data_IF_024127304406
#
_entry.id   IF_024127304406
#
_cell.length_a   1.000
_cell.length_b   1.000
_cell.length_c   1.000
_cell.angle_alpha   90.00
_cell.angle_beta   90.00
_cell.angle_gamma   90.00
#
_symmetry.space_group_name_H-M   'P 1'
#
loop_
_entity.id
_entity.type
_entity.pdbx_description
1 polymer ?
#
# COMPACT_ATOMS: atom_id res chain seq x y z
N UNK A 1 -12.02 37.88 6.69
CA UNK A 1 -12.75 38.67 6.24
C UNK A 1 -13.61 39.45 6.78
N UNK A 2 -12.97 40.76 6.53
CA UNK A 2 -13.74 41.92 7.31
C UNK A 2 -15.36 42.41 6.83
N UNK A 3 -15.88 42.60 7.77
CA UNK A 3 -17.19 42.99 7.62
C UNK A 3 -17.42 44.65 7.06
N UNK A 4 -17.79 45.24 6.29
CA UNK A 4 -17.74 46.70 6.09
C UNK A 4 -18.98 47.50 7.11
N UNK A 5 -18.13 48.07 7.98
CA UNK A 5 -18.98 49.02 9.48
C UNK A 5 -18.87 50.63 9.05
N UNK A 6 -19.94 50.93 9.05
CA UNK A 6 -20.27 52.64 8.65
C UNK A 6 -19.71 53.03 9.65
N UNK A 7 -18.57 54.23 8.72
CA UNK A 7 -17.56 55.13 10.04
C UNK A 7 -18.05 56.20 10.51
N UNK A 8 -19.15 56.64 9.06
CA UNK A 8 -19.41 58.26 9.48
C UNK A 8 -21.32 57.69 9.85
N UNK A 9 -21.36 58.44 10.89
CA UNK A 9 -23.11 58.83 11.51
C UNK A 9 -24.18 59.44 10.47
N UNK A 10 -24.11 58.99 9.21
CA UNK A 10 -24.72 60.26 8.36
C UNK A 10 -26.07 60.66 9.12
N UNK A 11 -27.07 59.70 9.62
CA UNK A 11 -28.34 60.17 10.07
C UNK A 11 -27.63 60.76 11.72
N UNK A 12 -26.59 60.50 12.20
CA UNK A 12 -26.12 61.69 13.80
C UNK A 12 -25.59 63.00 13.30
N UNK A 13 -25.39 63.50 12.16
CA UNK A 13 -25.09 64.74 11.25
C UNK A 13 -26.60 65.03 10.86
N UNK A 14 -27.25 64.54 10.59
CA UNK A 14 -28.70 65.50 10.58
C UNK A 14 -29.67 65.63 11.20
N UNK A 15 -29.51 64.92 12.48
CA UNK A 15 -30.00 65.14 13.78
C UNK A 15 -29.31 66.59 14.91
N UNK A 16 -27.70 67.17 14.26
CA UNK A 16 -26.95 68.08 14.54
C UNK A 16 -27.91 69.43 14.68
N UNK A 17 -27.72 70.83 14.89
CA UNK A 17 -28.18 72.08 14.93
C UNK A 17 -27.72 72.67 13.67
N UNK A 18 -28.62 73.61 12.60
CA UNK A 18 -28.20 74.00 11.32
C UNK A 18 -26.88 75.11 11.90
N UNK A 19 -26.48 75.17 12.23
CA UNK A 19 -25.05 76.02 12.62
C UNK A 19 -23.74 75.26 13.53
N UNK A 20 -24.43 73.86 13.86
CA UNK A 20 -23.32 72.88 14.16
C UNK A 20 -22.04 72.56 12.84
N UNK A 21 -21.41 72.63 12.90
CA UNK A 21 -19.82 72.64 11.62
C UNK A 21 -19.86 71.26 11.37
N UNK A 22 -20.26 70.59 12.77
CA UNK A 22 -20.39 68.97 12.27
C UNK A 22 -21.22 68.50 11.21
N UNK A 23 -22.30 68.90 10.92
CA UNK A 23 -23.11 68.72 10.26
C UNK A 23 -22.91 68.38 8.89
N UNK A 24 -21.74 69.86 8.40
CA UNK A 24 -21.84 69.63 7.09
C UNK A 24 -20.96 68.46 6.54
N UNK A 25 -21.43 67.44 6.15
CA UNK A 25 -20.71 66.31 5.06
C UNK A 25 -19.46 66.91 4.28
N UNK A 26 -18.00 66.64 4.80
CA UNK A 26 -16.90 66.71 4.54
C UNK A 26 -16.48 65.82 3.19
N UNK A 27 -15.50 66.65 2.61
CA UNK A 27 -14.41 65.41 2.05
C UNK A 27 -13.47 64.68 2.97
N UNK A 28 -13.34 64.58 3.87
CA UNK A 28 -12.91 63.64 4.44
C UNK A 28 -13.73 62.76 5.15
N UNK A 29 -15.26 62.99 5.69
CA UNK A 29 -16.21 62.00 5.26
C UNK A 29 -16.30 60.69 4.73
N UNK A 30 -16.39 61.68 3.28
CA UNK A 30 -16.07 60.69 2.16
C UNK A 30 -14.42 59.83 1.95
N UNK A 31 -14.00 60.46 1.85
CA UNK A 31 -12.52 59.97 1.67
C UNK A 31 -12.45 58.35 2.72
N UNK A 32 -13.08 58.62 4.62
CA UNK A 32 -13.19 57.62 5.13
C UNK A 32 -14.28 56.49 5.01
N UNK A 33 -15.25 56.94 4.49
CA UNK A 33 -16.21 55.91 4.56
C UNK A 33 -15.64 55.16 3.09
N UNK A 34 -15.43 55.93 2.16
CA UNK A 34 -14.60 54.83 0.96
C UNK A 34 -13.66 54.01 1.38
N UNK A 35 -12.38 54.60 2.18
CA UNK A 35 -11.44 53.79 2.32
C UNK A 35 -11.72 52.53 3.09
N UNK A 36 -12.82 52.55 3.84
CA UNK A 36 -13.51 51.91 4.65
C UNK A 36 -14.13 50.79 3.89
N UNK A 37 -14.96 50.63 2.60
CA UNK A 37 -15.60 50.48 1.95
C UNK A 37 -14.83 49.38 0.87
N UNK A 38 -13.50 50.21 0.44
CA UNK A 38 -12.73 49.73 -0.35
C UNK A 38 -11.24 48.51 0.37
N UNK A 39 -11.32 48.86 1.80
CA UNK A 39 -10.98 47.43 2.58
C UNK A 39 -11.78 46.26 2.78
N UNK A 40 -13.06 46.93 2.96
CA UNK A 40 -14.45 45.72 3.18
C UNK A 40 -14.07 45.26 1.53
N UNK A 41 -14.63 45.70 0.82
CA UNK A 41 -14.53 44.78 -0.59
C UNK A 41 -13.23 44.17 -0.61
N UNK A 42 -11.81 44.69 -1.09
CA UNK A 42 -10.69 44.39 -0.76
C UNK A 42 -10.59 42.81 0.05
N UNK A 43 -11.27 42.43 0.89
CA UNK A 43 -10.83 41.37 1.83
C UNK A 43 -11.67 39.99 1.18
N UNK A 44 -12.48 40.30 0.40
CA UNK A 44 -12.97 39.53 -0.02
C UNK A 44 -12.62 38.81 -0.95
N UNK A 45 -13.30 37.45 -1.25
CA UNK A 45 -12.25 36.80 -2.19
C UNK A 45 -12.73 37.49 -3.55
N UNK A 46 -11.96 37.31 -4.83
CA UNK A 46 -12.17 37.40 -6.43
C UNK A 46 -13.22 36.50 -6.80
N UNK A 47 -14.08 36.72 -7.02
CA UNK A 47 -14.89 35.58 -7.70
C UNK A 47 -14.23 35.46 -9.21
N UNK A 48 -13.51 36.19 -9.60
CA UNK A 48 -12.67 35.94 -10.70
C UNK A 48 -11.73 34.63 -11.13
N UNK A 49 -10.92 34.74 -9.83
CA UNK A 49 -10.28 33.26 -9.81
C UNK A 49 -8.70 33.76 -9.76
N UNK A 50 -8.20 34.63 -9.79
CA UNK A 50 -6.87 35.29 -10.02
C UNK A 50 -6.02 34.50 -9.14
N UNK A 51 -4.88 33.86 -10.28
CA UNK A 51 -4.02 32.88 -9.91
C UNK A 51 -2.83 33.45 -8.14
N UNK A 52 -3.01 35.07 -8.54
CA UNK A 52 -2.39 35.62 -7.40
C UNK A 52 -3.31 35.91 -5.76
N UNK A 53 -4.22 35.17 -5.94
CA UNK A 53 -5.52 35.70 -4.99
C UNK A 53 -5.94 33.86 -4.18
N UNK A 54 -5.59 33.75 -3.11
CA UNK A 54 -5.90 32.47 -2.25
C UNK A 54 -7.06 32.69 -1.21
N UNK A 55 -7.47 32.00 -1.74
CA UNK A 55 -9.10 31.63 -0.92
C UNK A 55 -8.96 30.80 0.21
N UNK A 56 -8.76 31.45 1.37
CA UNK A 56 -8.37 30.34 2.73
C UNK A 56 -9.82 30.15 3.41
N UNK A 57 -10.02 29.10 3.71
CA UNK A 57 -11.07 27.77 4.27
C UNK A 57 -10.57 27.13 5.05
N UNK A 58 -11.37 27.24 6.47
CA UNK A 58 -11.11 26.37 6.92
C UNK A 58 -11.23 24.83 6.81
N UNK A 59 -10.00 23.73 6.90
CA UNK A 59 -10.13 22.28 6.38
C UNK A 59 -11.14 21.52 7.16
N UNK A 60 -12.24 20.96 6.04
CA UNK A 60 -13.58 20.68 7.21
C UNK A 60 -12.87 19.15 7.74
N UNK A 61 -13.84 18.66 9.08
CA UNK A 61 -13.38 17.39 9.47
C UNK A 61 -13.62 16.15 8.29
N UNK A 62 -12.55 15.20 8.87
CA UNK A 62 -13.10 13.85 7.55
C UNK A 62 -14.48 13.26 7.85
N UNK A 63 -14.95 12.83 6.61
CA UNK A 63 -16.67 12.22 6.82
C UNK A 63 -17.55 13.73 6.84
N UNK A 64 -17.43 14.37 6.83
CA UNK A 64 -17.76 15.51 6.21
C UNK A 64 -18.89 15.81 4.82
N UNK A 65 -20.00 15.74 4.69
CA UNK A 65 -21.01 15.49 3.60
C UNK A 65 -21.84 17.01 3.72
N UNK A 66 -21.39 18.10 3.41
CA UNK A 66 -22.41 19.33 3.51
C UNK A 66 -21.83 19.93 2.02
N UNK A 67 -22.15 21.00 1.89
CA UNK A 67 -22.32 22.04 1.20
C UNK A 67 -20.89 22.90 0.93
N UNK A 68 -19.87 23.09 1.84
CA UNK A 68 -19.02 23.86 2.61
C UNK A 68 -18.16 23.45 1.29
N UNK A 69 -17.03 24.25 0.80
CA UNK A 69 -16.04 24.41 -0.33
C UNK A 69 -15.14 23.26 0.60
N UNK A 70 -14.67 22.08 -0.36
CA UNK A 70 -13.71 21.72 0.09
C UNK A 70 -12.26 22.04 -0.21
N UNK A 71 -11.61 22.01 1.15
CA UNK A 71 -9.91 22.91 0.53
C UNK A 71 -9.16 21.30 -0.18
N UNK A 72 -7.76 22.27 -0.56
CA UNK A 72 -6.74 21.08 -1.18
C UNK A 72 -6.87 19.89 -0.01
N UNK A 73 -6.56 20.38 1.10
CA UNK A 73 -6.21 19.59 1.93
C UNK A 73 -7.15 18.38 2.66
N UNK A 74 -8.62 19.16 2.42
CA UNK A 74 -9.44 18.15 2.73
C UNK A 74 -9.89 17.10 1.66
N UNK A 75 -9.43 17.69 0.45
CA UNK A 75 -9.97 16.27 -1.23
C UNK A 75 -8.79 15.68 -0.77
N UNK A 76 -7.32 15.78 -0.35
CA UNK A 76 -6.18 15.11 -0.50
C UNK A 76 -6.84 13.93 0.40
N UNK A 77 -6.99 14.37 2.00
CA UNK A 77 -7.00 13.23 2.90
C UNK A 77 -7.95 12.51 2.57
N UNK A 78 -9.39 12.99 2.01
CA UNK A 78 -10.29 12.01 1.87
C UNK A 78 -10.14 10.77 0.53
N UNK A 79 -9.79 11.57 -0.32
CA UNK A 79 -9.11 10.37 -1.51
C UNK A 79 -8.47 9.39 -1.31
N UNK A 80 -7.02 9.70 -0.13
CA UNK A 80 -6.21 9.21 -0.16
C UNK A 80 -6.58 8.15 1.02
N UNK A 81 -7.74 8.72 1.97
CA UNK A 81 -8.61 7.55 3.31
C UNK A 81 -9.55 6.78 2.29
N UNK A 82 -10.12 7.11 1.38
CA UNK A 82 -10.72 5.85 0.36
C UNK A 82 -9.98 4.81 -0.18
N UNK A 83 -9.09 5.49 -0.84
CA UNK A 83 -7.76 4.63 -2.01
C UNK A 83 -7.63 3.68 -1.61
N UNK A 84 -6.57 4.17 -0.02
CA UNK A 84 -5.46 3.45 0.44
C UNK A 84 -6.00 3.56 2.46
N UNK A 85 -7.22 3.12 2.42
CA UNK A 85 -7.14 2.69 4.31
C UNK A 85 -5.87 2.45 5.05
N UNK A 86 -5.82 2.42 6.15
CA UNK A 86 -5.07 2.22 7.14
C UNK A 86 -4.98 0.98 6.46
N UNK A 87 -4.24 -0.24 6.63
CA UNK A 87 -3.51 -1.50 6.26
C UNK A 87 -4.15 -1.90 4.62
N UNK A 88 -4.31 -1.18 4.17
CA UNK A 88 -3.93 -1.41 2.00
C UNK A 88 -2.64 -1.63 1.55
N UNK A 89 -2.42 -2.10 0.57
CA UNK A 89 -1.15 -2.47 0.00
C UNK A 89 -0.91 -1.68 -1.20
N UNK A 90 -0.04 -0.74 -0.85
CA UNK A 90 0.37 -0.53 -2.83
C UNK A 90 1.34 -0.93 -3.48
N UNK A 91 1.13 -1.26 -4.34
CA UNK A 91 2.31 -2.02 -5.27
C UNK A 91 2.72 -1.24 -6.40
N UNK A 92 3.78 -1.26 -6.84
CA UNK A 92 4.64 -0.03 -8.04
C UNK A 92 5.86 -1.01 -8.64
N UNK A 93 5.90 -0.73 -9.73
CA UNK A 93 7.61 -0.84 -10.16
C UNK A 93 8.54 0.65 -9.75
N UNK A 94 7.85 1.16 -9.17
CA UNK A 94 9.36 2.72 -8.75
C UNK A 94 9.38 2.25 -7.78
N UNK A 95 10.92 2.57 -7.54
CA UNK A 95 11.60 2.20 -6.59
C UNK A 95 11.84 4.03 -5.70
N UNK A 96 11.19 3.73 -4.07
CA UNK A 96 11.27 4.77 -3.67
C UNK A 96 11.74 3.96 -2.51
N UNK A 97 12.55 5.23 -1.89
CA UNK A 97 14.22 4.75 -0.71
C UNK A 97 13.41 4.56 0.47
N UNK A 98 12.43 5.04 1.19
CA UNK A 98 11.83 4.82 2.07
C UNK A 98 10.42 5.54 2.31
N UNK A 99 9.36 5.48 3.65
CA UNK A 99 8.66 5.84 3.73
C UNK A 99 8.16 7.39 3.13
N UNK A 100 9.08 8.67 3.66
CA UNK A 100 8.64 9.49 3.19
C UNK A 100 8.69 9.89 1.81
N UNK A 101 9.17 8.97 0.82
CA UNK A 101 9.37 9.14 -0.73
C UNK A 101 8.06 8.58 -0.92
N UNK A 102 7.56 7.45 -0.52
CA UNK A 102 5.81 7.36 -0.86
C UNK A 102 5.25 8.51 -0.21
N UNK A 103 4.98 8.52 1.05
CA UNK A 103 4.10 9.93 1.28
C UNK A 103 4.44 10.82 0.43
N UNK A 104 5.43 11.29 -0.07
CA UNK A 104 5.76 12.37 -0.93
C UNK A 104 5.05 11.97 -2.48
N UNK A 105 4.99 10.96 -2.92
CA UNK A 105 3.90 10.46 -4.00
C UNK A 105 2.69 10.38 -3.85
N UNK A 106 2.21 9.74 -2.94
CA UNK A 106 0.63 9.10 -3.02
C UNK A 106 0.04 9.70 -1.58
N UNK A 107 0.57 10.05 -0.62
CA UNK A 107 0.58 10.72 0.81
C UNK A 107 0.03 9.81 2.07
N UNK A 108 -0.54 10.33 2.88
CA UNK A 108 -0.44 9.30 3.96
C UNK A 108 0.51 9.71 5.37
N UNK A 109 0.34 9.05 5.96
CA UNK A 109 2.07 9.40 7.72
C UNK A 109 2.73 8.57 7.00
N UNK A 110 2.74 7.27 7.32
CA UNK A 110 3.70 6.31 7.36
C UNK A 110 2.90 4.76 6.10
N UNK A 111 4.41 4.64 5.92
CA UNK A 111 3.98 2.96 4.97
C UNK A 111 5.65 2.58 5.35
N UNK A 112 4.94 1.13 5.16
CA UNK A 112 6.00 0.26 5.92
C UNK A 112 6.17 -0.66 4.32
N UNK A 113 7.26 -1.06 3.58
CA UNK A 113 7.78 -2.58 2.96
C UNK A 113 7.41 -3.95 3.34
N UNK A 114 6.64 -4.44 2.37
CA UNK A 114 5.52 -5.21 2.65
C UNK A 114 6.06 -6.69 1.63
N UNK A 115 5.75 -7.56 2.58
CA UNK A 115 5.88 -9.11 1.62
C UNK A 115 7.11 -9.10 1.09
N UNK A 116 8.15 -8.65 1.08
CA UNK A 116 9.79 -8.87 0.18
C UNK A 116 9.65 -10.44 0.20
N UNK A 117 10.04 -10.67 -1.69
CA UNK A 117 10.66 -11.74 -2.06
C UNK A 117 8.99 -13.23 -1.51
N UNK A 118 7.94 -12.88 -1.61
CA UNK A 118 6.59 -13.44 -1.43
C UNK A 118 5.41 -13.00 -1.91
N UNK A 119 4.61 -14.13 -2.18
CA UNK A 119 3.64 -14.64 -2.83
C UNK A 119 2.42 -14.10 -1.84
N UNK A 120 1.17 -13.17 -2.06
CA UNK A 120 0.26 -12.51 -1.58
C UNK A 120 -1.04 -13.96 -1.60
N UNK A 121 -1.37 -13.89 -0.90
CA UNK A 121 -2.45 -15.34 -0.69
C UNK A 121 -3.67 -14.50 0.38
N UNK A 122 -5.16 -15.30 0.03
CA UNK A 122 -5.93 -14.67 0.27
C UNK A 122 -6.29 -15.69 2.42
N UNK A 123 -6.43 -14.53 3.06
CA UNK A 123 -6.70 -15.46 4.31
C UNK A 123 -7.75 -16.38 4.20
N UNK A 124 -7.79 -17.39 4.50
CA UNK A 124 -8.65 -18.81 4.73
C UNK A 124 -8.57 -19.32 5.80
N UNK A 125 -9.78 -18.99 6.70
CA UNK A 125 -9.84 -19.24 8.60
C UNK A 125 -10.70 -21.09 8.25
N UNK A 126 -10.70 -21.29 7.40
CA UNK A 126 -10.89 -22.97 7.03
C UNK A 126 -9.36 -23.70 6.98
N UNK A 127 -8.38 -23.39 6.52
CA UNK A 127 -7.36 -23.69 6.49
C UNK A 127 -6.14 -23.47 7.23
N UNK A 128 -5.34 -24.23 8.01
CA UNK A 128 -4.78 -23.97 9.36
C UNK A 128 -2.97 -23.00 8.43
N UNK A 129 -2.78 -23.31 7.20
CA UNK A 129 -1.38 -22.40 6.30
C UNK A 129 -1.92 -21.49 5.85
N UNK A 130 -3.74 -20.87 5.95
CA UNK A 130 -3.22 -19.61 5.49
C UNK A 130 -4.71 -18.58 6.50
N UNK A 131 -4.55 -19.47 7.91
CA UNK A 131 -6.12 -18.54 8.55
C UNK A 131 -5.03 -17.33 9.30
N UNK A 132 -4.02 -16.95 9.26
CA UNK A 132 -3.59 -15.57 10.03
C UNK A 132 -3.22 -14.91 9.22
N UNK A 133 -3.64 -13.67 9.53
CA UNK A 133 -3.39 -12.37 8.51
C UNK A 133 -1.65 -11.97 8.51
N UNK A 134 -1.17 -11.93 7.39
CA UNK A 134 0.77 -11.73 7.15
C UNK A 134 1.13 -12.66 8.12
N UNK A 135 1.05 -13.83 8.06
CA UNK A 135 1.32 -15.12 8.07
C UNK A 135 2.32 -15.42 7.21
N UNK A 136 3.50 -15.72 7.71
CA UNK A 136 4.11 -16.34 5.91
C UNK A 136 4.72 -17.62 6.05
N UNK A 137 4.69 -18.60 5.19
CA UNK A 137 4.98 -19.74 4.83
C UNK A 137 5.80 -20.48 3.38
N UNK A 138 5.80 -21.61 2.91
CA UNK A 138 6.52 -21.77 1.73
C UNK A 138 7.83 -21.89 1.39
N UNK A 139 8.15 -22.53 0.49
CA UNK A 139 9.80 -22.76 -0.02
C UNK A 139 9.91 -22.42 -1.44
N UNK A 140 10.80 -21.69 -1.42
CA UNK A 140 11.33 -21.67 -2.95
C UNK A 140 11.92 -22.79 -3.70
N UNK A 141 12.64 -23.98 -3.19
CA UNK A 141 13.07 -25.29 -3.10
C UNK A 141 12.36 -26.32 -2.73
N UNK A 142 12.61 -27.19 -3.19
CA UNK A 142 12.28 -28.68 -2.42
C UNK A 142 13.12 -29.86 -3.16
N UNK A 143 13.30 -30.54 -1.63
CA UNK A 143 14.36 -31.90 -1.99
C UNK A 143 13.35 -32.87 -1.79
N UNK A 144 13.29 -33.67 -2.73
CA UNK A 144 12.47 -35.17 -2.78
C UNK A 144 13.08 -35.90 -2.09
N UNK A 145 12.11 -36.49 -1.02
CA UNK A 145 12.23 -37.65 -0.48
C UNK A 145 11.58 -38.77 -0.48
N UNK A 146 12.16 -39.85 -0.42
CA UNK A 146 12.30 -41.14 -0.44
C UNK A 146 10.40 -41.57 -0.53
N UNK A 147 9.58 -40.80 0.34
CA UNK A 147 8.14 -41.14 0.96
C UNK A 147 7.55 -40.59 -0.53
N UNK A 148 8.00 -39.41 -1.25
CA UNK A 148 7.50 -38.49 -2.49
C UNK A 148 7.45 -39.04 -3.58
N UNK A 149 8.65 -40.30 -3.81
CA UNK A 149 8.67 -40.95 -5.12
C UNK A 149 7.56 -42.28 -4.91
N UNK A 150 7.20 -42.66 -6.08
CA UNK A 150 6.18 -43.45 -6.65
C UNK A 150 6.32 -44.68 -6.07
N UNK A 151 5.74 -46.06 -5.51
CA UNK A 151 6.50 -47.27 -5.27
C UNK A 151 7.15 -47.72 -6.32
N UNK A 152 8.27 -48.25 -6.58
CA UNK A 152 9.24 -48.80 -7.77
C UNK A 152 9.89 -50.20 -6.87
N UNK A 153 10.18 -50.91 -7.87
CA UNK A 153 11.01 -52.33 -7.70
C UNK A 153 12.18 -52.52 -8.91
N UNK A 154 13.38 -52.47 -8.81
CA UNK A 154 14.49 -52.36 -9.38
C UNK A 154 14.33 -54.42 -9.47
N UNK A 155 14.33 -55.04 -10.38
CA UNK A 155 14.96 -57.14 -10.26
C UNK A 155 16.08 -56.70 -11.39
N UNK A 156 17.14 -57.25 -10.87
CA UNK A 156 18.25 -57.41 -11.64
C UNK A 156 18.59 -58.76 -11.49
N UNK A 157 19.03 -59.78 -12.36
CA UNK A 157 19.77 -61.23 -11.86
C UNK A 157 21.35 -60.66 -12.36
N UNK A 158 22.13 -61.12 -11.18
CA UNK A 158 23.45 -61.11 -11.01
C UNK A 158 23.90 -62.28 -11.36
N UNK A 159 24.59 -62.92 -11.98
CA UNK A 159 24.86 -64.10 -12.63
C UNK A 159 26.47 -64.24 -11.69
N UNK A 160 26.96 -64.07 -10.88
CA UNK A 160 28.38 -64.45 -10.48
C UNK A 160 28.77 -65.43 -10.90
N UNK A 161 29.46 -66.20 -11.81
CA UNK A 161 30.33 -67.26 -12.34
C UNK A 161 31.11 -67.96 -11.12
N UNK A 162 30.61 -67.56 -10.18
CA UNK A 162 31.37 -68.38 -8.57
C UNK A 162 31.00 -69.43 -8.42
N UNK A 163 31.44 -70.63 -8.12
CA UNK A 163 30.78 -72.10 -7.95
C UNK A 163 30.77 -71.88 -6.25
N UNK A 164 29.54 -71.90 -5.96
CA UNK A 164 28.75 -71.66 -4.55
C UNK A 164 28.78 -72.79 -4.14
N UNK A 165 29.71 -73.51 -3.20
CA UNK A 165 29.89 -74.33 -2.92
C UNK A 165 28.78 -75.35 -2.00
N UNK A 166 28.70 -77.06 -2.53
CA UNK A 166 28.02 -77.53 -2.16
C UNK A 166 26.42 -76.68 -0.95
N UNK A 167 25.70 -76.39 -1.58
CA UNK A 167 23.95 -76.39 -0.98
C UNK A 167 22.20 -75.98 -1.39
N UNK A 168 22.74 -75.31 -2.82
CA UNK A 168 21.84 -74.42 -3.29
C UNK A 168 21.79 -75.06 -4.76
N UNK A 169 21.23 -76.04 -5.08
CA UNK A 169 20.63 -76.82 -6.16
C UNK A 169 19.06 -76.05 -6.72
N UNK A 170 19.26 -74.90 -7.35
CA UNK A 170 17.80 -74.56 -8.00
C UNK A 170 18.49 -75.16 -9.42
N UNK A 171 16.87 -75.61 -9.88
CA UNK A 171 16.66 -76.94 -11.04
C UNK A 171 17.50 -77.62 -11.30
N UNK A 172 18.53 -78.89 -10.95
CA UNK A 172 18.31 -79.94 -11.64
C UNK A 172 20.08 -80.19 -12.67
N UNK A 173 20.69 -79.13 -12.71
CA UNK A 173 22.07 -79.14 -13.39
C UNK A 173 22.89 -79.03 -12.39
N UNK A 174 24.08 -79.82 -12.83
CA UNK A 174 25.18 -79.42 -11.57
C UNK A 174 26.25 -77.71 -12.02
N UNK A 175 26.14 -76.93 -12.22
CA UNK A 175 26.06 -75.79 -12.07
C UNK A 175 25.45 -74.90 -11.42
N UNK A 176 25.64 -74.65 -9.91
CA UNK A 176 24.76 -73.88 -8.74
C UNK A 176 24.89 -72.20 -9.28
N UNK A 177 24.32 -70.83 -9.91
CA UNK A 177 24.48 -70.43 -9.72
C UNK A 177 24.17 -69.76 -8.75
N UNK A 178 24.81 -68.53 -7.54
CA UNK A 178 24.81 -67.86 -6.99
C UNK A 178 23.89 -66.86 -7.02
N UNK A 179 23.07 -66.37 -6.52
CA UNK A 179 22.04 -65.34 -6.49
C UNK A 179 22.54 -63.85 -5.47
N UNK A 180 23.24 -63.36 -5.87
CA UNK A 180 23.82 -62.14 -4.62
C UNK A 180 22.84 -61.29 -4.60
N UNK A 181 22.02 -60.83 -3.61
CA UNK A 181 21.20 -59.56 -3.39
C UNK A 181 22.13 -58.50 -3.93
N UNK A 182 22.73 -57.97 -4.88
CA UNK A 182 23.52 -56.46 -4.98
C UNK A 182 22.43 -55.57 -5.02
N UNK A 183 23.13 -54.27 -4.31
CA UNK A 183 21.81 -53.45 -4.35
C UNK A 183 22.38 -52.48 -5.62
N UNK A 184 21.63 -52.01 -6.46
CA UNK A 184 21.88 -51.36 -7.69
C UNK A 184 22.83 -49.49 -7.13
N UNK A 185 23.71 -49.43 -7.65
CA UNK A 185 24.50 -48.41 -7.28
C UNK A 185 23.24 -46.82 -7.40
N UNK A 186 23.90 -46.44 -6.25
CA UNK A 186 22.97 -44.98 -5.95
C UNK A 186 23.16 -43.72 -7.48
N UNK A 187 21.60 -43.68 -7.32
CA UNK A 187 21.47 -42.17 -8.84
C UNK A 187 20.52 -41.46 -8.45
N UNK A 188 20.78 -40.10 -8.65
CA UNK A 188 20.60 -39.29 -8.16
C UNK A 188 21.47 -38.66 -6.92
N UNK A 189 21.49 -37.14 -7.07
CA UNK A 189 22.35 -36.45 -5.99
C UNK A 189 21.95 -35.84 -4.86
N UNK A 190 20.10 -35.95 -4.82
CA UNK A 190 19.44 -35.20 -3.52
C UNK A 190 19.51 -33.53 -3.80
N UNK A 191 19.83 -32.97 -4.56
CA UNK A 191 19.72 -31.74 -5.03
C UNK A 191 18.84 -31.40 -5.00
N UNK A 192 18.09 -30.40 -4.25
CA UNK A 192 17.03 -29.35 -4.32
C UNK A 192 16.69 -28.67 -5.38
N UNK A 193 15.48 -29.30 -6.18
CA UNK A 193 15.26 -28.50 -7.34
C UNK A 193 13.72 -26.76 -6.98
N UNK A 194 14.01 -26.63 -8.12
CA UNK A 194 13.06 -24.91 -8.01
C UNK A 194 11.62 -25.45 -8.35
N UNK A 195 10.97 -25.35 -7.31
CA UNK A 195 9.51 -25.16 -7.20
C UNK A 195 8.28 -23.59 -7.18
N UNK A 196 9.35 -22.43 -7.71
CA UNK A 196 9.29 -21.53 -8.08
C UNK A 196 8.40 -21.20 -9.40
N UNK A 197 7.40 -21.01 -9.18
CA UNK A 197 6.26 -20.57 -10.57
C UNK A 197 6.97 -19.03 -11.60
N UNK A 198 6.45 -19.10 -12.49
CA UNK A 198 7.20 -18.07 -13.31
C UNK A 198 6.64 -16.25 -12.53
N UNK A 199 7.46 -15.64 -11.90
CA UNK A 199 7.10 -13.84 -11.67
C UNK A 199 7.79 -12.95 -12.17
N UNK A 200 7.23 -11.67 -11.90
CA UNK A 200 7.30 -10.62 -11.82
C UNK A 200 7.65 -9.52 -10.28
N UNK A 201 8.32 -9.20 -10.29
CA UNK A 201 8.97 -8.81 -8.92
C UNK A 201 8.10 -6.92 -9.03
N UNK A 202 7.62 -6.12 -8.12
CA UNK A 202 7.03 -5.40 -7.88
C UNK A 202 7.57 -4.79 -6.22
N UNK A 203 7.55 -3.71 -6.26
CA UNK A 203 7.75 -2.84 -4.64
C UNK A 203 6.29 -2.92 -4.04
N UNK A 204 6.14 -3.51 -2.56
CA UNK A 204 4.88 -3.48 -1.78
C UNK A 204 5.24 -2.73 -1.02
N UNK A 205 3.89 -1.80 -0.09
CA UNK A 205 3.98 -0.57 0.97
C UNK A 205 2.63 -1.30 1.58
N UNK A 206 2.76 -1.43 2.73
CA UNK A 206 1.49 -1.43 3.07
C UNK A 206 1.66 -0.13 4.36
N UNK A 207 0.03 0.41 3.84
CA UNK A 207 0.06 1.90 4.88
C UNK A 207 -0.55 1.39 6.85
N UNK A 208 0.37 1.96 7.15
CA UNK A 208 0.37 1.90 8.59
C UNK A 208 -0.24 2.88 9.19
N UNK A 209 -0.26 4.06 8.63
CA UNK A 209 -1.06 5.39 9.47
C UNK A 209 -1.53 6.62 8.12
#
# INVERSE_FOLDING_TARGET
MSNYNLQISWSGKDALGDADPDKIISGDDFDTEFSAVQTAVNSKADLNGDASESFSASTATSGTNTTQVATTAFVRSEVLSRVYPVGAIFTTVTAYADSAAVVAAIGGTTWVAFGAGKVLVGVDTGDSDFDTVEETGGSKTHTLTEAEMPSHTHTYDKTTGENCGSGVNINGSNSGYCYTSTASSSAGSGTAHSIMNPYITVYMWKRTA
#
